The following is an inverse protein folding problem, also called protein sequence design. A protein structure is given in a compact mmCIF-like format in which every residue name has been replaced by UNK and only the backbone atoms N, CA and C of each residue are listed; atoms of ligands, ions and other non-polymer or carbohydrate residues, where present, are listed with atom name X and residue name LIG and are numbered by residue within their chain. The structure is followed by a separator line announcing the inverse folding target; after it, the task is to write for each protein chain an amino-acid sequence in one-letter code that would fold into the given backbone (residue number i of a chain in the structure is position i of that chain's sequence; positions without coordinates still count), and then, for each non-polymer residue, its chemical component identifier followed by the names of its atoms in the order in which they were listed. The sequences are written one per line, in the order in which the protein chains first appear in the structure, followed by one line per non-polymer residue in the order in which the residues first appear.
data_IF_762183407057
#
_entry.id   IF_762183407057
#
_cell.length_a   1.000
_cell.length_b   1.000
_cell.length_c   1.000
_cell.angle_alpha   90.00
_cell.angle_beta   90.00
_cell.angle_gamma   90.00
#
_symmetry.space_group_name_H-M   'P 1'
#
loop_
_entity.id
_entity.type
_entity.pdbx_description
1 polymer ?
#
# COMPACT_ATOMS: atom_id res chain seq x y z
N UNK A 1 14.07 18.60 6.06
CA UNK A 1 14.77 17.33 6.27
C UNK A 1 16.25 18.27 7.29
N UNK A 2 16.60 19.25 6.98
CA UNK A 2 17.56 19.63 7.63
C UNK A 2 17.32 20.18 9.04
N UNK A 3 15.90 20.54 9.32
CA UNK A 3 15.46 21.36 10.61
C UNK A 3 14.89 20.43 11.35
N UNK A 4 14.96 18.86 11.03
CA UNK A 4 14.35 17.58 11.75
C UNK A 4 15.59 17.30 11.83
N UNK A 5 16.81 16.94 11.67
CA UNK A 5 18.20 16.68 11.85
C UNK A 5 18.50 17.37 12.63
N UNK A 6 18.44 18.75 12.82
CA UNK A 6 18.99 19.86 14.04
C UNK A 6 18.05 19.65 15.08
N UNK A 7 16.77 19.48 15.35
CA UNK A 7 15.82 19.07 16.17
C UNK A 7 16.30 18.02 17.09
N UNK A 8 16.71 16.70 16.18
CA UNK A 8 17.14 15.91 16.77
C UNK A 8 18.59 16.17 17.67
N UNK A 9 19.24 16.63 16.76
CA UNK A 9 21.02 17.02 17.09
C UNK A 9 20.87 17.97 18.81
N UNK A 10 20.06 18.95 18.68
CA UNK A 10 20.31 20.18 19.32
C UNK A 10 19.13 19.94 20.47
N UNK A 11 18.10 19.39 20.15
CA UNK A 11 16.58 19.51 21.00
C UNK A 11 16.83 18.01 21.81
N UNK A 12 16.41 17.35 20.77
CA UNK A 12 15.57 15.32 21.32
C UNK A 12 16.81 15.02 22.04
N UNK A 13 17.94 15.24 21.51
CA UNK A 13 18.85 14.61 22.20
C UNK A 13 19.81 14.76 23.85
N UNK A 14 19.07 16.50 24.30
CA UNK A 14 19.64 17.00 25.03
C UNK A 14 18.53 16.53 26.39
N UNK A 15 17.06 15.79 25.64
CA UNK A 15 16.01 15.34 26.43
C UNK A 15 16.37 13.92 26.76
N UNK A 16 17.44 13.29 26.10
CA UNK A 16 17.54 11.92 25.98
C UNK A 16 18.59 11.50 26.73
N UNK A 17 19.91 11.91 26.48
CA UNK A 17 20.62 11.70 27.52
C UNK A 17 20.82 11.31 28.49
N UNK A 18 21.73 10.10 29.02
CA UNK A 18 21.06 9.51 30.70
C UNK A 18 19.95 9.11 30.43
N UNK A 19 18.60 8.48 29.87
CA UNK A 19 17.64 7.95 30.20
C UNK A 19 18.12 6.69 29.70
N UNK A 20 17.22 5.77 30.22
CA UNK A 20 17.26 4.25 30.67
C UNK A 20 16.75 4.05 28.90
N UNK A 21 17.67 3.23 27.74
CA UNK A 21 16.80 2.89 27.20
C UNK A 21 15.96 1.64 26.85
N UNK A 22 15.80 1.08 27.78
CA UNK A 22 14.47 0.48 27.97
C UNK A 22 13.45 0.68 28.34
N UNK A 23 13.28 1.88 28.29
CA UNK A 23 12.15 2.66 28.92
C UNK A 23 11.46 3.63 27.74
N UNK A 24 11.05 2.57 26.54
CA UNK A 24 10.87 3.19 25.46
C UNK A 24 9.41 4.07 25.48
N UNK A 25 8.40 3.59 26.34
CA UNK A 25 7.37 4.43 26.25
C UNK A 25 7.19 5.56 27.22
N UNK A 26 8.50 5.56 28.03
CA UNK A 26 9.09 7.21 28.88
C UNK A 26 9.83 7.68 27.89
N UNK A 27 10.23 7.38 26.95
CA UNK A 27 11.65 7.93 25.99
C UNK A 27 10.17 8.75 25.07
N UNK A 28 9.74 8.10 24.40
CA UNK A 28 8.77 8.15 23.69
C UNK A 28 7.60 9.38 24.43
N UNK A 29 7.09 9.35 24.99
CA UNK A 29 6.42 10.42 26.05
C UNK A 29 7.10 11.61 26.36
N UNK A 30 8.17 11.62 26.75
CA UNK A 30 9.31 13.14 26.97
C UNK A 30 9.31 13.58 25.85
N UNK A 31 9.64 12.94 24.41
CA UNK A 31 9.62 13.40 23.23
C UNK A 31 8.28 14.09 22.48
N UNK A 32 7.08 13.39 23.32
CA UNK A 32 6.07 14.17 22.69
C UNK A 32 5.43 15.39 23.55
N UNK A 33 5.68 14.92 25.01
CA UNK A 33 5.43 16.01 25.90
C UNK A 33 6.29 17.59 25.46
N UNK A 34 7.76 17.13 25.31
CA UNK A 34 8.72 18.22 25.10
C UNK A 34 8.24 18.83 23.40
N UNK A 35 7.54 18.37 22.83
CA UNK A 35 6.97 18.72 21.57
C UNK A 35 6.04 19.54 21.66
N UNK A 36 5.05 19.22 22.31
CA UNK A 36 3.86 19.56 23.27
C UNK A 36 2.55 19.97 21.82
N UNK A 37 2.81 19.45 20.52
CA UNK A 37 1.71 20.07 19.64
C UNK A 37 0.76 18.41 19.27
N UNK A 38 -0.20 18.60 19.15
CA UNK A 38 -1.07 17.35 18.83
C UNK A 38 -0.75 16.66 17.87
N UNK A 39 -0.20 17.89 16.38
CA UNK A 39 0.87 16.68 15.05
C UNK A 39 1.98 16.56 15.04
N UNK A 40 2.64 16.90 16.57
CA UNK A 40 4.38 16.66 16.26
C UNK A 40 4.69 17.64 15.61
N UNK A 41 4.56 19.08 15.36
CA UNK A 41 4.62 19.77 14.35
C UNK A 41 6.43 20.79 14.88
N UNK A 42 6.04 20.95 16.17
CA UNK A 42 7.47 21.55 16.43
C UNK A 42 9.03 20.77 16.41
N UNK A 43 8.97 19.50 16.73
CA UNK A 43 9.91 19.00 16.37
C UNK A 43 9.73 17.98 15.01
N UNK A 44 8.86 17.67 14.43
CA UNK A 44 8.79 16.89 13.24
C UNK A 44 8.35 15.70 13.92
N UNK A 45 7.37 14.79 12.80
CA UNK A 45 7.38 13.61 13.36
C UNK A 45 8.25 12.19 12.90
N UNK A 46 8.24 12.96 11.89
CA UNK A 46 10.00 12.08 11.26
C UNK A 46 10.94 12.50 12.03
N UNK A 47 11.14 13.58 13.20
CA UNK A 47 12.47 13.72 13.70
C UNK A 47 12.08 12.89 14.97
N UNK A 48 10.87 12.96 15.88
CA UNK A 48 10.63 12.38 17.20
C UNK A 48 10.50 10.37 16.13
N UNK A 49 10.03 9.94 14.86
CA UNK A 49 9.70 9.10 14.67
C UNK A 49 11.18 7.87 14.76
N UNK A 50 12.05 8.75 13.91
CA UNK A 50 13.68 8.03 14.17
C UNK A 50 14.32 8.00 14.99
N UNK A 51 13.95 8.71 16.02
CA UNK A 51 14.49 8.83 17.29
C UNK A 51 14.08 7.55 18.31
N UNK A 52 12.45 7.60 18.12
CA UNK A 52 11.89 6.59 18.76
C UNK A 52 12.43 5.21 18.58
N UNK A 53 12.52 4.41 17.03
CA UNK A 53 12.79 3.43 16.34
C UNK A 53 14.64 3.44 16.55
N UNK A 54 15.40 4.33 16.77
CA UNK A 54 16.50 4.15 16.98
C UNK A 54 17.04 3.35 18.48
N UNK A 55 15.81 4.07 19.36
CA UNK A 55 16.20 3.73 21.03
C UNK A 55 15.47 2.35 20.95
N UNK A 56 14.59 1.78 20.08
CA UNK A 56 13.83 0.63 20.24
C UNK A 56 14.66 -0.65 19.58
N UNK A 57 15.47 -0.17 18.37
CA UNK A 57 16.52 -0.60 18.09
C UNK A 57 18.18 -1.14 19.44
N UNK A 58 18.46 -0.06 19.80
CA UNK A 58 19.57 -0.02 20.93
C UNK A 58 18.78 -0.67 22.29
N UNK A 59 18.02 -0.64 22.29
CA UNK A 59 17.83 -1.27 23.83
C UNK A 59 17.83 -2.82 23.12
N UNK A 60 16.80 -3.47 21.71
CA UNK A 60 17.04 -4.63 21.51
C UNK A 60 18.64 -5.02 21.41
N UNK A 61 19.95 -4.59 21.26
CA UNK A 61 20.76 -4.56 21.19
C UNK A 61 21.43 -4.81 22.90
N UNK A 62 21.12 -4.12 23.60
CA UNK A 62 21.06 -4.02 25.41
C UNK A 62 20.60 -5.38 26.05
N UNK A 63 20.01 -5.82 25.41
CA UNK A 63 18.76 -6.80 25.85
C UNK A 63 19.09 -7.92 25.10
N UNK A 64 20.06 -7.80 24.04
CA UNK A 64 20.72 -9.47 23.19
C UNK A 64 19.20 -10.04 22.48
N UNK A 65 18.45 -9.44 22.37
CA UNK A 65 17.32 -9.73 21.71
C UNK A 65 17.20 -9.15 20.03
N UNK A 66 17.08 -9.95 18.73
CA UNK A 66 16.38 -9.72 17.76
C UNK A 66 15.24 -8.69 17.74
N UNK A 67 15.36 -7.37 16.88
CA UNK A 67 14.52 -6.68 17.42
C UNK A 67 12.78 -6.80 17.48
N UNK A 68 12.54 -7.60 16.47
CA UNK A 68 11.05 -8.45 16.45
C UNK A 68 10.54 -8.56 17.84
N UNK A 69 11.61 -9.68 18.62
CA UNK A 69 11.27 -10.01 20.04
C UNK A 69 11.49 -8.84 21.06
N UNK A 70 12.42 -8.10 21.09
CA UNK A 70 11.89 -6.65 21.69
C UNK A 70 10.63 -5.60 21.84
N UNK A 71 10.27 -5.51 20.73
CA UNK A 71 8.99 -4.92 19.99
C UNK A 71 7.63 -6.03 20.77
N UNK A 72 7.83 -7.35 20.61
CA UNK A 72 6.84 -8.10 21.12
C UNK A 72 7.32 -7.88 22.71
N UNK A 73 8.05 -7.62 23.52
CA UNK A 73 7.99 -7.80 24.71
C UNK A 73 7.31 -6.38 25.26
N UNK A 74 7.58 -5.18 24.31
CA UNK A 74 6.94 -3.97 24.57
C UNK A 74 5.30 -4.16 24.32
N UNK A 75 4.97 -4.49 23.81
CA UNK A 75 3.34 -4.67 23.36
C UNK A 75 2.63 -5.80 24.28
N UNK A 76 3.49 -6.01 25.13
CA UNK A 76 3.15 -7.49 26.11
C UNK A 76 2.96 -8.37 25.51
N UNK A 77 3.15 -9.21 24.39
CA UNK A 77 3.42 -10.47 23.83
C UNK A 77 4.76 -11.28 24.40
N UNK A 78 4.89 -11.63 25.17
CA UNK A 78 5.88 -12.35 25.59
C UNK A 78 5.27 -14.04 26.04
N UNK A 79 4.40 -14.21 24.78
CA UNK A 79 4.46 -15.55 24.77
C UNK A 79 5.60 -16.45 23.87
N UNK A 80 5.95 -15.89 23.58
CA UNK A 80 7.18 -16.48 22.05
C UNK A 80 6.13 -16.98 20.66
N UNK A 81 5.16 -16.52 20.54
CA UNK A 81 4.29 -16.72 19.61
C UNK A 81 4.47 -15.92 18.41
N UNK A 82 5.17 -16.46 17.35
CA UNK A 82 5.70 -15.02 16.22
C UNK A 82 4.59 -15.89 14.88
N UNK A 83 4.38 -14.44 14.10
CA UNK A 83 3.58 -15.44 12.89
C UNK A 83 4.46 -14.36 11.98
N UNK A 84 4.87 -14.94 10.81
CA UNK A 84 5.01 -14.15 9.60
C UNK A 84 3.54 -13.51 8.40
N UNK A 85 3.88 -12.72 8.30
CA UNK A 85 3.04 -11.83 7.43
C UNK A 85 2.50 -12.62 6.09
N UNK A 86 1.25 -12.65 5.56
CA UNK A 86 1.23 -12.58 4.12
C UNK A 86 1.26 -11.23 3.56
N UNK A 87 2.59 -11.20 2.27
CA UNK A 87 2.69 -10.18 2.04
C UNK A 87 1.81 -9.78 1.07
N UNK A 88 1.34 -8.54 1.10
CA UNK A 88 0.55 -7.70 0.01
C UNK A 88 1.27 -7.05 -0.66
N UNK A 89 1.43 -7.39 -1.84
CA UNK A 89 2.81 -6.87 -3.11
C UNK A 89 2.17 -5.88 -4.02
N UNK A 90 2.12 -5.00 -4.25
CA UNK A 90 2.23 -3.82 -5.20
C UNK A 90 3.06 -4.56 -6.37
N UNK A 91 2.04 -4.28 -7.53
CA UNK A 91 2.25 -5.36 -8.76
C UNK A 91 2.02 -4.20 -10.05
N UNK A 92 0.82 -3.08 -9.85
CA UNK A 92 0.48 -2.20 -10.84
C UNK A 92 0.23 -1.10 -10.22
N UNK A 93 0.54 0.02 -10.46
CA UNK A 93 0.38 1.09 -10.11
C UNK A 93 -0.33 2.04 -11.02
N UNK A 94 -1.30 2.79 -10.28
CA UNK A 94 -2.14 3.72 -10.94
C UNK A 94 -2.52 4.96 -10.41
N UNK A 95 -3.49 5.65 -10.27
CA UNK A 95 -3.38 7.41 -9.31
C UNK A 95 -2.65 7.94 -9.29
N UNK A 96 -2.33 8.44 -8.14
CA UNK A 96 -1.05 9.64 -8.03
C UNK A 96 0.18 9.29 -8.39
N UNK A 97 0.61 7.48 -7.76
CA UNK A 97 1.88 6.94 -8.37
C UNK A 97 2.03 6.54 -9.62
N UNK A 98 1.03 6.88 -9.99
CA UNK A 98 1.74 6.72 -12.39
C UNK A 98 1.06 7.56 -12.79
N UNK A 99 1.94 8.38 -13.80
CA UNK A 99 1.32 9.23 -15.18
C UNK A 99 0.16 8.43 -15.97
N UNK A 100 -0.35 7.41 -15.76
CA UNK A 100 -0.95 6.68 -16.54
C UNK A 100 -2.72 6.90 -16.85
N UNK A 101 -3.42 5.76 -16.96
CA UNK A 101 -4.76 6.30 -17.16
C UNK A 101 -5.45 5.12 -16.25
N UNK A 102 -4.74 4.78 -15.58
CA UNK A 102 -5.94 3.83 -13.80
C UNK A 102 -5.99 4.63 -12.96
N UNK A 103 -6.88 5.01 -13.05
CA UNK A 103 -7.42 5.80 -11.13
C UNK A 103 -7.40 5.24 -9.84
N UNK A 104 -7.42 4.14 -9.76
CA UNK A 104 -7.06 3.26 -8.74
C UNK A 104 -5.45 3.03 -8.41
N UNK A 105 -5.09 3.55 -7.31
CA UNK A 105 -3.50 3.94 -6.91
C UNK A 105 -3.00 2.52 -6.84
N UNK A 106 -3.08 1.05 -6.06
CA UNK A 106 -2.56 0.19 -6.08
C UNK A 106 -3.28 -1.36 -6.75
N UNK A 107 -2.20 -2.17 -7.85
CA UNK A 107 -3.29 -3.63 -7.42
C UNK A 107 -2.43 -4.47 -7.03
N UNK A 108 -2.70 -5.25 -6.30
CA UNK A 108 -1.66 -6.16 -5.22
C UNK A 108 -1.88 -7.24 -5.72
N UNK A 109 -0.98 -8.31 -5.31
CA UNK A 109 -1.29 -9.47 -5.01
C UNK A 109 -1.14 -10.30 -4.20
N UNK A 110 -1.73 -11.07 -3.49
CA UNK A 110 -1.15 -11.79 -2.13
C UNK A 110 -1.20 -13.42 -2.21
N UNK A 111 -0.12 -14.12 -2.16
CA UNK A 111 0.17 -15.60 -1.93
C UNK A 111 -0.16 -16.10 -0.91
N UNK A 112 -2.06 -16.68 -0.84
CA UNK A 112 -2.40 -17.23 0.05
C UNK A 112 -2.29 -18.85 0.19
N UNK A 113 -1.83 -19.03 -0.90
CA UNK A 113 -1.72 -20.90 -1.28
C UNK A 113 -0.38 -21.22 -0.65
N UNK A 114 0.40 -20.26 -0.33
CA UNK A 114 2.01 -20.56 0.36
C UNK A 114 1.95 -21.23 1.56
N UNK A 115 3.10 -21.73 2.10
CA UNK A 115 3.10 -22.23 3.50
C UNK A 115 4.55 -21.67 3.97
N UNK A 116 5.38 -21.13 3.38
CA UNK A 116 6.15 -19.82 4.32
C UNK A 116 6.26 -18.37 3.38
N UNK A 117 6.65 -17.89 4.03
CA UNK A 117 7.11 -16.35 3.73
C UNK A 117 7.95 -16.64 2.76
N UNK A 118 9.03 -17.39 2.20
CA UNK A 118 10.47 -17.82 1.32
C UNK A 118 9.26 -18.02 0.20
N UNK A 119 8.69 -19.06 0.61
CA UNK A 119 7.20 -19.63 -0.94
C UNK A 119 6.76 -18.37 -1.14
N UNK A 120 5.99 -17.50 -0.36
CA UNK A 120 5.28 -16.44 -0.76
C UNK A 120 6.07 -15.74 -1.61
N UNK A 121 6.91 -14.94 -1.29
CA UNK A 121 8.18 -14.34 -2.36
C UNK A 121 8.48 -14.88 -3.78
N UNK A 122 8.46 -15.89 -3.56
CA UNK A 122 9.01 -17.00 -4.66
C UNK A 122 7.39 -16.93 -5.89
N UNK A 123 6.67 -17.04 -5.35
CA UNK A 123 4.97 -17.40 -6.07
C UNK A 123 4.97 -15.85 -6.54
N UNK A 124 4.77 -14.53 -6.42
CA UNK A 124 4.85 -13.28 -6.12
C UNK A 124 5.80 -12.71 -7.16
N UNK A 125 6.69 -13.28 -6.80
CA UNK A 125 8.26 -12.73 -7.96
C UNK A 125 7.85 -13.44 -9.72
N UNK A 126 7.54 -14.77 -9.25
CA UNK A 126 7.24 -15.58 -10.74
C UNK A 126 5.66 -14.94 -10.97
N UNK A 127 5.08 -14.50 -10.51
CA UNK A 127 3.66 -13.34 -11.19
C UNK A 127 3.90 -12.60 -11.63
N UNK A 128 4.97 -11.17 -11.12
CA UNK A 128 6.00 -9.86 -11.55
C UNK A 128 6.47 -10.33 -12.75
N UNK A 129 6.93 -11.53 -13.02
CA UNK A 129 7.95 -11.40 -14.30
C UNK A 129 7.09 -12.01 -15.02
N UNK A 130 6.03 -13.15 -14.92
CA UNK A 130 5.10 -13.25 -15.69
C UNK A 130 4.08 -12.22 -16.53
N UNK A 131 3.52 -11.79 -15.60
CA UNK A 131 2.66 -10.01 -15.47
C UNK A 131 3.86 -8.59 -16.69
N UNK A 132 5.28 -8.74 -16.12
CA UNK A 132 6.05 -7.84 -16.98
C UNK A 132 5.92 -8.24 -18.65
N UNK A 133 6.29 -10.01 -18.52
CA UNK A 133 5.77 -10.62 -19.80
C UNK A 133 4.97 -10.29 -21.21
N UNK A 134 3.88 -9.97 -20.30
CA UNK A 134 2.52 -10.14 -20.36
C UNK A 134 2.56 -8.62 -20.97
N UNK A 135 2.66 -7.59 -19.97
CA UNK A 135 2.49 -6.24 -20.58
C UNK A 135 3.46 -6.12 -21.95
N UNK A 136 4.48 -6.04 -21.93
CA UNK A 136 5.58 -6.14 -22.76
C UNK A 136 4.82 -6.76 -24.01
N UNK A 137 4.20 -7.64 -24.27
CA UNK A 137 3.83 -8.37 -24.94
C UNK A 137 2.56 -7.77 -25.89
N UNK A 138 1.92 -6.60 -25.06
CA UNK A 138 0.64 -5.78 -25.21
C UNK A 138 1.07 -4.98 -25.60
N UNK A 139 2.56 -4.26 -25.50
CA UNK A 139 2.68 -2.69 -26.01
C UNK A 139 3.01 -2.43 -25.04
N UNK A 140 2.90 -2.47 -23.65
CA UNK A 140 2.77 -1.70 -22.35
C UNK A 140 3.96 -1.29 -21.88
N UNK A 141 4.56 -0.49 -21.42
CA UNK A 141 6.19 -0.05 -20.81
C UNK A 141 6.47 -1.20 -19.27
N UNK A 142 7.64 -1.34 -19.38
CA UNK A 142 7.27 -2.00 -18.27
C UNK A 142 9.20 -1.39 -16.99
N UNK A 143 8.98 -0.28 -16.91
CA UNK A 143 9.52 0.81 -16.24
C UNK A 143 8.21 0.21 -14.42
N UNK A 144 9.35 0.75 -13.68
CA UNK A 144 8.72 0.51 -12.08
C UNK A 144 8.63 1.88 -11.87
N UNK A 145 7.64 1.79 -11.16
CA UNK A 145 7.30 2.99 -10.18
C UNK A 145 7.84 2.99 -8.33
N UNK A 146 7.87 4.06 -8.21
CA UNK A 146 8.62 3.94 -6.38
C UNK A 146 8.32 2.81 -5.58
N UNK A 147 7.42 2.49 -6.02
CA UNK A 147 7.11 0.93 -5.02
C UNK A 147 7.01 -0.10 -5.73
N UNK A 148 7.97 -0.28 -7.16
CA UNK A 148 8.64 -1.42 -7.66
C UNK A 148 7.04 -1.39 -8.41
N UNK A 149 6.02 -1.25 -8.63
CA UNK A 149 4.73 -1.75 -9.63
C UNK A 149 5.10 -0.82 -10.94
N UNK A 150 4.78 -2.03 -11.91
CA UNK A 150 4.34 -1.03 -13.33
C UNK A 150 3.10 -0.66 -13.20
N UNK A 151 3.38 0.92 -14.25
CA UNK A 151 2.58 1.83 -14.68
C UNK A 151 2.15 1.87 -16.24
N UNK A 152 1.36 0.58 -16.31
CA UNK A 152 1.09 0.69 -18.28
C UNK A 152 0.22 1.34 -18.15
N UNK A 153 0.11 1.72 -19.28
CA UNK A 153 -1.39 2.61 -19.50
C UNK A 153 -2.41 1.92 -20.56
N UNK A 154 -3.33 1.22 -19.37
CA UNK A 154 -4.60 0.29 -19.50
C UNK A 154 -5.75 1.18 -19.23
N UNK A 155 -6.82 0.55 -19.94
CA UNK A 155 -8.00 1.40 -20.14
C UNK A 155 -9.13 1.73 -18.91
N UNK A 156 -9.02 0.41 -18.66
CA UNK A 156 -9.95 0.07 -17.24
C UNK A 156 -9.28 -0.76 -15.79
N UNK A 157 -10.15 -0.59 -14.80
CA UNK A 157 -9.67 -1.40 -13.63
C UNK A 157 -9.88 -3.04 -13.74
N UNK A 158 -10.91 -3.29 -14.62
CA UNK A 158 -11.47 -4.46 -15.15
C UNK A 158 -9.74 -5.20 -16.15
N UNK A 159 -9.39 -4.33 -16.13
CA UNK A 159 -8.53 -5.14 -17.59
C UNK A 159 -7.07 -4.75 -16.43
N UNK A 160 -6.98 -3.69 -15.69
CA UNK A 160 -5.91 -4.07 -15.28
C UNK A 160 -5.78 -5.59 -14.19
N UNK A 161 -6.97 -5.42 -13.60
CA UNK A 161 -7.08 -7.20 -13.40
C UNK A 161 -7.56 -8.26 -13.98
N UNK A 162 -7.87 -8.00 -15.34
CA UNK A 162 -7.98 -9.16 -16.03
C UNK A 162 -6.40 -9.76 -16.56
N UNK A 163 -4.80 -8.70 -17.04
CA UNK A 163 -4.16 -8.76 -16.64
C UNK A 163 -2.93 -9.61 -15.35
N UNK A 164 -3.64 -8.88 -14.25
CA UNK A 164 -3.40 -10.35 -13.39
C UNK A 164 -3.94 -11.27 -13.03
N UNK A 165 -5.08 -11.74 -13.18
CA UNK A 165 -5.56 -13.03 -13.06
C UNK A 165 -4.74 -14.09 -14.44
N UNK A 166 -4.39 -13.12 -15.62
CA UNK A 166 -3.74 -14.04 -16.55
C UNK A 166 -2.41 -14.12 -16.18
N UNK A 167 -2.13 -13.05 -15.54
CA UNK A 167 -0.36 -13.38 -15.07
C UNK A 167 -0.69 -14.33 -13.86
N UNK A 168 -1.07 -14.70 -13.56
CA UNK A 168 -1.37 -15.63 -12.00
C UNK A 168 -1.91 -17.28 -12.98
N UNK A 169 -2.35 -17.40 -13.63
CA UNK A 169 -2.69 -18.00 -14.32
C UNK A 169 -1.66 -18.88 -15.61
N UNK A 170 -0.77 -18.32 -15.78
CA UNK A 170 0.74 -18.46 -16.83
C UNK A 170 1.87 -18.38 -15.97
N UNK A 171 2.19 -18.13 -14.53
CA UNK A 171 3.09 -18.37 -13.57
C UNK A 171 2.52 -19.65 -13.12
N UNK A 172 1.80 -20.34 -13.60
CA UNK A 172 0.64 -21.97 -12.99
C UNK A 172 0.48 -21.44 -11.61
N UNK A 173 -0.12 -20.60 -11.16
CA UNK A 173 -1.15 -20.39 -9.78
C UNK A 173 -2.43 -20.44 -10.03
N UNK A 174 -3.26 -20.47 -8.50
CA UNK A 174 -4.68 -20.07 -8.83
C UNK A 174 -4.95 -18.61 -8.60
N UNK A 175 -5.78 -18.06 -9.66
CA UNK A 175 -6.45 -16.74 -8.88
C UNK A 175 -7.52 -17.59 -8.64
N UNK A 176 -7.37 -17.07 -7.13
CA UNK A 176 -8.39 -17.63 -5.99
C UNK A 176 -8.20 -16.95 -4.11
N UNK A 177 -9.21 -16.62 -3.43
CA UNK A 177 -9.20 -16.39 -2.23
C UNK A 177 -8.70 -16.90 -1.13
N UNK A 178 -8.90 -18.34 -1.39
CA UNK A 178 -8.37 -19.64 -1.06
C UNK A 178 -7.89 -20.73 -1.49
N UNK A 179 -7.02 -21.35 -0.83
CA UNK A 179 -6.75 -23.27 -1.16
C UNK A 179 -5.24 -23.03 -1.82
N UNK A 180 -4.72 -24.54 -2.25
CA UNK A 180 -3.51 -24.35 -2.61
C UNK A 180 -3.09 -23.81 -3.93
N UNK A 181 -2.24 -23.25 -3.93
CA UNK A 181 -1.08 -22.13 -4.91
C UNK A 181 -2.35 -20.59 -5.08
N UNK A 182 -3.54 -20.73 -4.20
CA UNK A 182 -4.06 -19.73 -4.21
C UNK A 182 -3.38 -18.17 -4.14
N UNK A 183 -3.01 -17.19 -5.32
CA UNK A 183 -2.94 -15.78 -5.38
C UNK A 183 -4.20 -15.08 -5.41
N UNK A 184 -4.62 -14.07 -4.58
CA UNK A 184 -5.49 -13.01 -4.61
C UNK A 184 -5.09 -11.96 -4.47
N UNK A 185 -6.06 -10.72 -5.21
CA UNK A 185 -5.92 -9.52 -5.36
C UNK A 185 -6.27 -9.07 -4.26
N UNK A 186 -5.52 -7.59 -4.09
CA UNK A 186 -5.55 -6.41 -2.89
C UNK A 186 -5.81 -5.33 -4.02
N UNK A 187 -6.61 -4.34 -3.11
CA UNK A 187 -6.49 -3.16 -4.04
C UNK A 187 -6.30 -2.33 -3.35
N UNK A 188 -5.58 -0.76 -3.23
CA UNK A 188 -5.69 0.86 -2.49
C UNK A 188 -6.28 1.60 -3.82
N UNK A 189 -7.50 2.02 -3.63
CA UNK A 189 -8.37 2.50 -4.32
C UNK A 189 -7.77 4.47 -3.94
N UNK A 190 -7.19 4.54 -2.91
CA UNK A 190 -7.12 5.95 -2.54
C UNK A 190 -8.58 6.80 -2.57
N UNK A 191 -9.23 6.74 -2.47
CA UNK A 191 -10.35 6.72 -3.09
C UNK A 191 -10.80 8.29 -3.07
N UNK A 192 -10.28 9.00 -1.75
CA UNK A 192 -10.01 10.40 -1.72
C UNK A 192 -9.69 11.33 -2.76
N UNK A 193 -8.32 10.88 -3.15
CA UNK A 193 -8.23 11.63 -4.65
C UNK A 193 -8.73 11.33 -5.85
N UNK A 194 -10.33 10.70 -5.42
CA UNK A 194 -10.95 10.63 -6.62
C UNK A 194 -12.05 11.19 -6.39
N UNK A 195 -12.50 11.85 -4.93
CA UNK A 195 -13.77 12.55 -4.55
C UNK A 195 -13.76 13.70 -4.76
N UNK A 196 -14.75 14.67 -5.18
CA UNK A 196 -15.40 15.85 -5.03
C UNK A 196 -16.07 16.24 -4.10
N UNK A 197 -15.90 17.41 -3.18
CA UNK A 197 -16.55 17.44 -1.96
C UNK A 197 -17.31 18.55 -1.94
N UNK A 198 -17.25 19.27 -4.00
CA UNK A 198 -18.18 19.92 -4.14
C UNK A 198 -19.59 19.30 -4.60
N UNK A 199 -19.68 17.99 -5.28
CA UNK A 199 -20.85 17.48 -5.71
C UNK A 199 -21.09 16.17 -5.15
N UNK A 200 -20.37 15.55 -3.92
CA UNK A 200 -20.37 14.52 -3.27
C UNK A 200 -20.04 13.45 -4.04
N UNK A 201 -19.36 13.14 -4.97
CA UNK A 201 -18.85 12.54 -5.89
C UNK A 201 -17.68 12.13 -6.30
N UNK A 202 -17.48 10.65 -6.29
CA UNK A 202 -16.40 10.13 -6.79
C UNK A 202 -16.23 9.86 -7.95
N UNK A 203 -15.19 10.61 -8.55
CA UNK A 203 -14.50 10.86 -10.40
C UNK A 203 -13.50 10.02 -10.75
N UNK A 204 -13.53 9.17 -11.71
CA UNK A 204 -12.34 8.00 -12.14
C UNK A 204 -11.45 9.63 -13.35
N UNK A 205 -10.92 10.29 -13.03
CA UNK A 205 -10.41 12.05 -13.24
C UNK A 205 -9.65 11.12 -15.04
N UNK A 206 -8.67 10.62 -14.19
CA UNK A 206 -7.90 10.11 -15.77
C UNK A 206 -8.89 9.16 -16.77
N UNK A 207 -9.76 8.21 -16.41
CA UNK A 207 -10.32 7.71 -17.24
C UNK A 207 -11.70 8.35 -18.24
N UNK A 208 -12.13 9.25 -17.02
CA UNK A 208 -12.89 10.74 -18.03
C UNK A 208 -12.32 11.29 -18.91
N UNK A 209 -11.05 11.92 -18.54
CA UNK A 209 -9.69 12.53 -19.45
C UNK A 209 -9.48 11.73 -20.78
N UNK A 210 -9.32 10.69 -20.69
CA UNK A 210 -9.25 9.89 -22.00
C UNK A 210 -10.20 9.68 -22.67
N UNK A 211 -11.87 9.79 -22.21
CA UNK A 211 -12.57 9.13 -22.84
C UNK A 211 -13.23 11.04 -23.62
N UNK A 212 -12.68 11.89 -22.97
CA UNK A 212 -13.42 13.14 -23.16
C UNK A 212 -12.12 13.84 -24.61
N UNK A 213 -10.56 13.43 -24.49
CA UNK A 213 -9.77 13.57 -24.98
C UNK A 213 -9.79 12.61 -26.42
N UNK A 214 -10.54 11.89 -26.53
CA UNK A 214 -10.65 10.47 -27.36
C UNK A 214 -9.48 10.10 -27.57
N UNK A 215 -8.48 9.49 -26.16
CA UNK A 215 -7.05 8.71 -26.51
C UNK A 215 -7.52 7.63 -27.40
N UNK A 216 -6.44 7.60 -28.03
CA UNK A 216 -6.61 5.73 -28.99
C UNK A 216 -7.10 4.97 -28.31
N UNK A 217 -8.08 3.68 -27.95
CA UNK A 217 -8.54 2.72 -27.54
C UNK A 217 -9.47 3.04 -26.63
N UNK A 218 -9.79 4.33 -26.32
CA UNK A 218 -11.15 4.63 -25.72
C UNK A 218 -12.23 5.07 -26.32
N UNK A 219 -12.07 4.82 -27.60
CA UNK A 219 -13.71 4.96 -28.30
C UNK A 219 -14.77 3.92 -27.77
N UNK A 220 -14.24 2.85 -27.39
CA UNK A 220 -15.45 1.79 -26.96
C UNK A 220 -15.80 1.89 -25.81
N UNK A 221 -15.58 2.88 -24.66
CA UNK A 221 -14.97 3.38 -23.29
C UNK A 221 -16.46 4.51 -23.69
N UNK A 222 -16.66 5.58 -24.95
CA UNK A 222 -17.29 6.59 -24.52
C UNK A 222 -18.77 6.98 -23.88
N UNK A 223 -19.39 5.63 -23.91
CA UNK A 223 -20.68 5.63 -22.81
C UNK A 223 -20.56 5.32 -21.44
N UNK A 224 -19.35 4.64 -21.03
CA UNK A 224 -19.23 4.33 -19.74
C UNK A 224 -18.79 5.18 -19.11
N UNK A 225 -19.74 5.08 -18.07
CA UNK A 225 -20.02 5.34 -16.12
C UNK A 225 -18.58 5.89 -15.73
N UNK A 226 -18.04 7.00 -15.20
CA UNK A 226 -16.77 7.63 -14.66
C UNK A 226 -17.09 8.51 -13.23
N UNK A 227 -18.77 8.97 -12.96
CA UNK A 227 -18.90 9.73 -12.16
C UNK A 227 -19.83 8.51 -10.94
N UNK A 228 -19.86 8.64 -9.85
CA UNK A 228 -20.29 8.04 -8.99
C UNK A 228 -20.54 8.39 -7.61
N UNK A 229 -21.96 8.13 -7.49
CA UNK A 229 -22.29 8.43 -5.67
C UNK A 229 -21.33 7.21 -5.00
N UNK A 230 -21.56 7.38 -3.23
CA UNK A 230 -20.85 6.58 -2.38
C UNK A 230 -21.62 4.71 -2.57
N UNK A 231 -23.15 5.00 -2.92
CA UNK A 231 -23.83 3.97 -2.67
C UNK A 231 -23.28 3.33 -4.21
N UNK A 232 -22.87 4.12 -5.66
CA UNK A 232 -22.50 3.32 -6.98
C UNK A 232 -21.46 3.13 -6.88
N UNK A 233 -19.98 3.41 -5.92
CA UNK A 233 -18.91 2.86 -6.19
C UNK A 233 -19.03 1.56 -5.16
N UNK A 234 -19.96 1.44 -3.80
CA UNK A 234 -19.77 0.70 -3.18
C UNK A 234 -20.57 -0.77 -4.38
N UNK A 235 -21.54 -0.68 -5.09
CA UNK A 235 -21.73 -1.36 -6.36
C UNK A 235 -20.77 -1.54 -7.46
N UNK A 236 -20.09 -0.79 -7.70
CA UNK A 236 -18.95 -0.79 -8.67
C UNK A 236 -17.98 -2.08 -7.76
N UNK A 237 -17.40 -1.83 -6.54
CA UNK A 237 -16.53 -3.15 -5.73
C UNK A 237 -17.01 -4.15 -5.61
N UNK A 238 -18.35 -3.97 -5.80
CA UNK A 238 -19.33 -5.46 -5.48
C UNK A 238 -18.93 -6.08 -6.55
N UNK A 239 -19.24 -5.59 -7.66
CA UNK A 239 -19.47 -5.71 -9.23
C UNK A 239 -17.69 -7.03 -9.31
N UNK A 240 -16.77 -6.03 -9.23
CA UNK A 240 -15.29 -6.18 -9.46
C UNK A 240 -14.69 -7.49 -8.51
N UNK A 241 -15.28 -7.59 -7.06
CA UNK A 241 -15.24 -8.53 -6.29
C UNK A 241 -15.86 -9.84 -6.73
N UNK A 242 -17.29 -9.80 -7.15
CA UNK A 242 -17.53 -11.13 -7.88
C UNK A 242 -17.33 -11.73 -9.46
N UNK A 243 -16.11 -11.02 -9.72
CA UNK A 243 -15.24 -11.40 -11.40
C UNK A 243 -14.49 -11.38 -10.66
N UNK A 244 -13.61 -11.11 -10.02
CA UNK A 244 -12.29 -11.00 -9.42
C UNK A 244 -11.91 -11.71 -8.25
N UNK A 245 -10.89 -12.49 -7.84
CA UNK A 245 -10.16 -12.82 -6.43
C UNK A 245 -9.92 -12.00 -5.40
N UNK A 246 -10.82 -10.61 -5.52
CA UNK A 246 -9.93 -9.30 -4.48
C UNK A 246 -10.84 -10.16 -3.31
N UNK A 247 -9.71 -9.87 -2.26
CA UNK A 247 -9.72 -10.23 -0.94
C UNK A 247 -9.81 -8.90 0.33
N UNK A 248 -9.18 -7.82 -0.35
CA UNK A 248 -8.70 -7.03 0.23
C UNK A 248 -9.14 -5.40 -0.34
N UNK A 249 -9.59 -4.52 0.22
CA UNK A 249 -9.93 -3.05 -0.96
C UNK A 249 -9.49 -2.26 0.07
N UNK A 250 -8.54 -1.31 0.14
CA UNK A 250 -7.88 -0.19 1.03
C UNK A 250 -8.66 1.06 0.58
N UNK A 251 -8.67 1.94 1.29
CA UNK A 251 -9.50 3.55 1.04
C UNK A 251 -10.16 3.22 -0.08
N UNK A 252 -11.18 2.32 0.16
CA UNK A 252 -12.10 2.43 -0.60
C UNK A 252 -12.90 3.65 -0.99
N UNK A 253 -13.41 4.71 -0.20
CA UNK A 253 -14.11 5.84 0.03
C UNK A 253 -13.10 6.63 0.58
N UNK A 254 -13.77 8.05 0.68
CA UNK A 254 -12.66 9.40 0.64
C UNK A 254 -12.96 8.82 2.15
N UNK A 255 -11.79 9.55 3.25
CA UNK A 255 -11.23 8.96 4.56
C UNK A 255 -12.55 9.91 5.35
N UNK A 256 -13.33 11.12 4.87
CA UNK A 256 -14.44 11.86 5.72
C UNK A 256 -15.98 11.28 5.29
N UNK A 257 -15.82 10.21 4.30
CA UNK A 257 -17.02 9.31 4.02
C UNK A 257 -17.50 8.45 4.56
N UNK A 258 -18.22 8.32 6.21
CA UNK A 258 -18.45 7.56 7.18
C UNK A 258 -19.72 6.98 6.96
#
# INVERSE_FOLDING_TARGET
MQTACDNINNKIAKLLVGVDVLKQEFIDNLMLEADGSETKSNFGANAILAVSLACAKAAAIETKKPLYKYLASLAKNDNNLFSLPVPMLNVINGGEHASNTIDFQEFMIMPLGAKTFKEAMQMANKVFHTLAKLLKKSGHGTQVGDEGGFAPNLHTHEEALDFLVKAIQEANFNPATKGEKAIAICLDAASSELYDPKTNKYVFKKFKQAILTKKPGFAKYAKSKYEFSSDELVKYYKKLVKKYPIISIEDSHAENDW
#
